data_IF_669590504545
#
_entry.id   IF_669590504545
#
_cell.length_a   1.000
_cell.length_b   1.000
_cell.length_c   1.000
_cell.angle_alpha   90.00
_cell.angle_beta   90.00
_cell.angle_gamma   90.00
#
_symmetry.space_group_name_H-M   'P 1'
#
loop_
_entity.id
_entity.type
_entity.pdbx_description
1 polymer ?
#
# COMPACT_ATOMS: atom_id res chain seq x y z
N UNK A 1 54.80 -47.24 38.65
CA UNK A 1 53.41 -47.21 38.41
C UNK A 1 52.94 -45.56 37.81
N UNK A 2 52.94 -45.83 36.34
CA UNK A 2 52.25 -44.87 35.68
C UNK A 2 50.79 -44.60 35.94
N UNK A 3 50.29 -43.81 36.46
CA UNK A 3 48.42 -43.27 35.97
C UNK A 3 48.52 -41.77 36.45
N UNK A 4 48.07 -40.92 35.64
CA UNK A 4 46.66 -41.12 34.60
C UNK A 4 46.68 -39.72 34.60
N UNK A 5 46.66 -38.83 33.39
CA UNK A 5 46.32 -37.68 32.99
C UNK A 5 45.18 -37.14 33.68
N UNK A 6 44.34 -36.17 34.11
CA UNK A 6 43.64 -34.86 32.73
C UNK A 6 43.21 -33.65 33.74
N UNK A 7 43.70 -33.16 32.85
CA UNK A 7 43.15 -31.37 33.06
C UNK A 7 41.51 -31.16 32.09
N UNK A 8 40.60 -30.56 33.60
CA UNK A 8 39.88 -30.53 33.07
C UNK A 8 39.78 -28.66 33.15
N UNK A 9 39.94 -28.29 31.61
CA UNK A 9 39.53 -26.60 31.50
C UNK A 9 38.25 -26.62 31.43
N UNK A 10 37.76 -25.52 32.59
CA UNK A 10 36.05 -25.26 32.55
C UNK A 10 36.21 -24.23 31.71
N UNK A 11 36.19 -23.66 30.38
CA UNK A 11 35.59 -22.89 29.52
C UNK A 11 34.25 -22.56 29.63
N UNK A 12 33.72 -21.21 30.60
CA UNK A 12 32.34 -21.27 30.74
C UNK A 12 32.84 -19.82 29.81
N UNK A 13 31.58 -20.28 28.96
CA UNK A 13 30.98 -19.58 27.51
C UNK A 13 30.19 -18.90 27.81
N UNK A 14 30.09 -17.60 27.95
CA UNK A 14 29.66 -16.74 28.50
C UNK A 14 28.55 -16.34 27.20
N UNK A 15 27.60 -17.37 27.17
CA UNK A 15 26.30 -16.49 26.18
C UNK A 15 26.14 -15.34 26.23
N UNK A 16 26.16 -14.17 25.73
CA UNK A 16 25.70 -13.20 25.92
C UNK A 16 24.64 -13.46 24.30
N UNK A 17 23.67 -13.99 24.97
CA UNK A 17 22.39 -13.51 23.89
C UNK A 17 22.12 -12.19 23.40
N UNK A 18 22.94 -11.74 22.52
CA UNK A 18 22.23 -10.47 21.51
C UNK A 18 21.28 -11.25 20.70
N UNK A 19 20.15 -10.92 22.03
CA UNK A 19 18.95 -11.05 20.97
C UNK A 19 18.60 -9.73 20.48
N UNK A 20 18.56 -9.41 19.00
CA UNK A 20 18.20 -8.35 18.65
C UNK A 20 16.79 -8.62 18.64
N UNK A 21 16.09 -8.00 19.71
CA UNK A 21 14.70 -7.49 19.45
C UNK A 21 14.28 -6.72 18.58
N UNK A 22 13.98 -6.85 17.09
CA UNK A 22 14.16 -6.22 15.89
C UNK A 22 12.37 -5.82 16.26
N UNK A 23 12.42 -4.90 16.83
CA UNK A 23 11.10 -4.01 17.26
C UNK A 23 10.84 -3.34 16.21
N UNK A 24 10.47 -3.74 14.76
CA UNK A 24 10.45 -2.88 13.87
C UNK A 24 8.69 -3.20 13.46
N UNK A 25 8.20 -2.00 13.83
CA UNK A 25 6.73 -1.77 13.29
C UNK A 25 6.45 -2.83 12.50
N UNK A 26 5.46 -3.94 12.05
CA UNK A 26 5.05 -4.19 10.96
C UNK A 26 4.27 -3.17 10.19
N UNK A 27 4.08 -2.06 10.04
CA UNK A 27 3.88 -1.12 9.09
C UNK A 27 5.06 -0.73 8.02
N UNK A 28 6.62 -0.22 8.90
CA UNK A 28 6.95 -0.42 8.34
C UNK A 28 7.88 -1.03 6.71
N UNK A 29 7.46 -2.47 7.43
CA UNK A 29 7.30 -3.40 6.03
C UNK A 29 6.33 -3.71 4.87
N UNK A 30 5.47 -3.26 4.95
CA UNK A 30 3.94 -3.52 4.31
C UNK A 30 4.37 -2.10 4.01
N UNK A 31 4.34 -0.88 4.04
CA UNK A 31 4.73 0.37 3.20
C UNK A 31 6.70 0.42 2.38
N UNK A 32 7.18 -0.52 2.64
CA UNK A 32 8.47 -0.53 2.12
C UNK A 32 8.03 -1.67 0.69
N UNK A 33 7.71 -2.76 0.79
CA UNK A 33 6.65 -3.59 -0.24
C UNK A 33 6.03 -2.46 -1.06
N UNK A 34 5.19 -2.07 -0.65
CA UNK A 34 4.21 -0.99 -1.36
C UNK A 34 5.12 0.00 -2.27
N UNK A 35 6.44 0.35 -1.67
CA UNK A 35 7.45 1.46 -2.18
C UNK A 35 8.42 0.43 -3.13
N UNK A 36 8.80 -1.08 -3.17
CA UNK A 36 8.75 -1.81 -4.33
C UNK A 36 7.98 -1.22 -5.41
N UNK A 37 7.07 -1.72 -5.32
CA UNK A 37 5.96 -2.07 -6.29
C UNK A 37 5.86 -0.34 -6.88
N UNK A 38 5.81 0.62 -6.05
CA UNK A 38 5.38 2.17 -6.95
C UNK A 38 6.70 2.33 -7.35
N UNK A 39 8.43 2.04 -7.27
CA UNK A 39 9.12 2.46 -7.90
C UNK A 39 9.45 1.58 -9.38
N UNK A 40 9.30 0.17 -8.69
CA UNK A 40 10.14 -0.75 -9.63
C UNK A 40 9.08 -1.71 -10.64
N UNK A 41 7.58 -1.73 -10.28
CA UNK A 41 6.97 -2.42 -10.69
C UNK A 41 6.30 -3.65 -10.37
N UNK A 42 5.69 -4.60 -10.98
CA UNK A 42 5.76 -4.22 -12.49
C UNK A 42 4.32 -2.80 -12.81
N UNK A 43 4.69 -2.39 -14.04
CA UNK A 43 3.60 -1.11 -14.05
C UNK A 43 2.96 -1.61 -15.08
N UNK A 44 1.67 -0.79 -15.60
CA UNK A 44 0.71 -0.79 -16.29
C UNK A 44 0.29 0.59 -16.48
N UNK A 45 0.15 0.85 -17.39
CA UNK A 45 -0.63 2.05 -17.95
C UNK A 45 -1.94 2.31 -18.20
N UNK A 46 -2.56 3.39 -17.46
CA UNK A 46 -4.12 3.60 -17.60
C UNK A 46 -4.32 5.10 -18.14
N UNK A 47 -5.54 5.04 -18.65
CA UNK A 47 -6.29 6.47 -19.73
C UNK A 47 -7.41 6.93 -18.73
N UNK A 48 -7.60 7.51 -17.48
CA UNK A 48 -8.97 7.73 -16.30
C UNK A 48 -10.06 8.28 -17.57
N UNK A 49 -11.22 7.95 -17.12
CA UNK A 49 -12.10 9.19 -17.56
C UNK A 49 -12.36 10.53 -16.48
N UNK A 50 -13.47 10.93 -17.07
CA UNK A 50 -13.99 12.46 -16.73
C UNK A 50 -14.68 12.51 -16.06
N UNK A 51 -15.84 10.67 -16.19
CA UNK A 51 -17.21 10.97 -15.43
C UNK A 51 -17.64 9.04 -15.78
N UNK A 52 -18.67 8.87 -15.08
CA UNK A 52 -19.10 7.52 -14.56
C UNK A 52 -19.80 7.15 -15.95
N UNK A 53 -20.38 8.20 -16.66
CA UNK A 53 -21.40 7.43 -17.52
C UNK A 53 -20.85 6.59 -18.92
N UNK A 54 -19.10 6.25 -18.93
CA UNK A 54 -18.52 5.29 -19.80
C UNK A 54 -18.10 4.82 -18.34
N UNK A 55 -18.11 3.23 -18.32
CA UNK A 55 -16.96 2.64 -17.81
C UNK A 55 -15.36 2.61 -17.22
N UNK A 56 -15.40 3.46 -16.14
CA UNK A 56 -13.73 3.74 -15.72
C UNK A 56 -13.03 2.50 -16.14
N UNK A 57 -12.09 2.46 -16.89
CA UNK A 57 -10.60 1.39 -16.62
C UNK A 57 -10.53 1.04 -15.35
N UNK A 58 -10.44 -0.07 -15.79
CA UNK A 58 -10.19 -0.90 -14.23
C UNK A 58 -8.57 -1.24 -13.71
N UNK A 59 -8.86 -1.12 -12.26
CA UNK A 59 -7.36 -1.12 -11.67
C UNK A 59 -7.81 -2.51 -10.26
N UNK A 60 -6.73 -3.04 -10.34
CA UNK A 60 -6.73 -4.33 -9.26
C UNK A 60 -5.94 -4.25 -7.94
N UNK A 61 -6.10 -4.59 -7.28
CA UNK A 61 -5.39 -5.20 -5.97
C UNK A 61 -4.39 -6.53 -6.62
N UNK A 62 -3.05 -5.97 -7.26
CA UNK A 62 -2.61 -7.44 -7.71
C UNK A 62 -1.20 -6.86 -8.09
N UNK A 63 -0.80 -6.35 -6.90
CA UNK A 63 0.59 -6.36 -6.88
C UNK A 63 1.14 -5.23 -7.92
N UNK A 64 0.41 -4.65 -8.50
CA UNK A 64 0.72 -3.77 -9.60
C UNK A 64 0.87 -2.38 -9.32
N UNK A 65 1.89 -1.62 -9.92
CA UNK A 65 1.99 -0.19 -10.23
C UNK A 65 0.65 -0.07 -11.66
N UNK A 66 -0.20 1.18 -11.30
CA UNK A 66 -1.12 1.74 -12.11
C UNK A 66 -0.83 2.80 -12.34
N UNK A 67 0.22 3.14 -13.37
CA UNK A 67 0.34 4.61 -14.20
C UNK A 67 -0.92 5.19 -15.00
N UNK A 68 -1.90 5.98 -14.32
CA UNK A 68 -2.65 6.60 -14.28
C UNK A 68 -2.39 7.66 -14.81
N UNK A 69 -2.72 8.07 -16.28
CA UNK A 69 -2.84 9.03 -17.29
C UNK A 69 -4.30 10.12 -16.87
N UNK A 70 -4.02 11.52 -15.93
CA UNK A 70 -5.29 12.19 -15.55
C UNK A 70 -5.46 13.29 -16.83
N UNK A 71 -6.80 13.18 -16.74
CA UNK A 71 -7.49 14.19 -18.24
C UNK A 71 -7.75 15.59 -17.67
N UNK A 72 -7.14 16.63 -18.49
CA UNK A 72 -7.66 17.81 -18.28
C UNK A 72 -8.60 18.29 -17.88
N UNK A 73 -9.04 19.06 -16.63
CA UNK A 73 -10.42 19.51 -16.04
C UNK A 73 -10.32 21.05 -16.47
N UNK A 74 -11.28 22.17 -15.96
CA UNK A 74 -11.42 23.30 -15.55
C UNK A 74 -10.46 23.46 -14.66
N UNK A 75 -10.92 22.90 -13.29
CA UNK A 75 -10.03 22.88 -12.22
C UNK A 75 -8.58 22.33 -11.85
N UNK A 76 -8.16 22.03 -13.15
CA UNK A 76 -6.77 21.18 -12.61
C UNK A 76 -7.39 19.44 -13.60
N UNK A 77 -6.28 18.67 -13.62
CA UNK A 77 -6.29 17.77 -14.24
C UNK A 77 -6.72 16.16 -12.66
N UNK A 78 -7.75 15.70 -13.22
CA UNK A 78 -8.31 14.41 -13.00
C UNK A 78 -8.78 13.35 -13.77
N UNK A 79 -9.20 12.39 -12.89
CA UNK A 79 -9.71 11.34 -13.67
C UNK A 79 -10.26 10.00 -12.83
N UNK A 80 -11.47 9.52 -13.07
CA UNK A 80 -11.62 8.41 -12.78
C UNK A 80 -11.30 7.01 -13.15
N UNK A 81 -11.40 6.02 -12.07
CA UNK A 81 -10.67 4.91 -12.57
C UNK A 81 -11.44 3.65 -11.38
N UNK A 82 -12.25 2.90 -12.11
CA UNK A 82 -13.17 1.31 -11.48
C UNK A 82 -12.41 0.29 -10.57
N UNK A 83 -12.58 0.13 -9.57
CA UNK A 83 -12.00 -0.51 -9.03
C UNK A 83 -13.12 -2.21 -8.28
N UNK A 84 -12.88 -3.05 -8.37
CA UNK A 84 -13.62 -4.07 -7.98
C UNK A 84 -13.32 -4.86 -6.72
N UNK A 85 -13.79 -4.55 -5.06
CA UNK A 85 -13.54 -5.11 -4.22
C UNK A 85 -14.22 -6.49 -3.79
N UNK A 86 -13.20 -7.95 -3.95
CA UNK A 86 -13.83 -9.28 -4.02
C UNK A 86 -14.35 -9.55 -2.54
N UNK A 87 -13.61 -9.06 -1.47
CA UNK A 87 -14.14 -8.88 -0.47
C UNK A 87 -14.69 -7.50 0.19
N UNK A 88 -15.02 -7.69 1.54
CA UNK A 88 -15.45 -6.75 2.61
C UNK A 88 -13.89 -6.10 3.51
N UNK A 89 -13.25 -5.74 3.20
CA UNK A 89 -11.70 -5.16 3.76
C UNK A 89 -11.57 -4.10 3.60
N UNK A 90 -10.43 -3.65 4.68
CA UNK A 90 -10.07 -2.24 4.67
C UNK A 90 -8.39 -2.45 3.55
N UNK A 91 -8.69 -1.31 2.40
CA UNK A 91 -7.71 -1.47 1.33
C UNK A 91 -7.03 -0.17 1.37
N UNK A 92 -5.41 -0.61 1.71
CA UNK A 92 -5.12 0.66 1.35
C UNK A 92 -4.15 1.35 -0.22
N UNK A 93 -4.49 2.47 -0.44
CA UNK A 93 -4.86 2.82 -1.56
C UNK A 93 -3.42 4.01 -1.69
N UNK A 94 -1.95 3.67 -2.35
CA UNK A 94 -1.18 3.94 -2.31
C UNK A 94 -0.41 4.89 -3.88
N UNK A 95 -0.29 6.49 -3.30
CA UNK A 95 -0.03 7.01 -4.51
C UNK A 95 1.21 7.77 -4.64
N UNK A 96 2.46 7.65 -5.47
CA UNK A 96 3.35 8.23 -5.63
C UNK A 96 3.42 9.69 -5.65
N UNK A 97 2.15 10.42 -5.85
CA UNK A 97 1.98 11.67 -6.17
C UNK A 97 0.69 12.45 -4.83
N UNK A 98 1.22 13.75 -4.62
CA UNK A 98 0.28 14.24 -3.85
C UNK A 98 -1.23 14.69 -4.77
N UNK A 99 -2.00 14.28 -4.62
CA UNK A 99 -3.24 14.11 -5.43
C UNK A 99 -4.19 14.03 -4.15
N UNK A 100 -5.44 14.44 -4.40
CA UNK A 100 -6.37 14.32 -4.03
C UNK A 100 -7.38 13.40 -4.18
N UNK A 101 -7.63 12.33 -3.45
CA UNK A 101 -8.43 10.87 -3.61
C UNK A 101 -10.10 11.06 -3.28
N UNK A 102 -11.23 10.69 -3.63
CA UNK A 102 -12.82 10.63 -2.83
C UNK A 102 -12.87 9.27 -3.79
N UNK A 103 -13.55 8.33 -2.86
CA UNK A 103 -14.10 7.53 -3.26
C UNK A 103 -15.84 7.06 -3.38
N UNK A 104 -15.81 6.38 -4.36
CA UNK A 104 -17.68 6.06 -4.19
C UNK A 104 -18.13 5.40 -4.57
N UNK A 105 -19.18 4.84 -4.13
CA UNK A 105 -19.54 3.08 -4.70
C UNK A 105 -20.29 3.39 -6.28
N UNK A 106 -20.63 2.24 -6.80
CA UNK A 106 -20.86 2.20 -7.75
C UNK A 106 -22.72 2.77 -8.11
N UNK A 107 -23.49 3.49 -6.95
CA UNK A 107 -24.55 4.03 -6.60
C UNK A 107 -24.27 5.64 -6.87
N UNK A 108 -23.16 6.18 -6.19
CA UNK A 108 -22.66 6.92 -6.27
C UNK A 108 -22.57 7.30 -4.87
N UNK A 109 -22.43 6.57 -3.99
CA UNK A 109 -22.62 7.18 -2.36
C UNK A 109 -20.71 7.42 -1.85
N UNK A 110 -21.08 8.38 -1.41
CA UNK A 110 -19.48 8.17 -0.68
C UNK A 110 -19.22 7.59 0.25
N UNK A 111 -17.60 6.90 -0.06
CA UNK A 111 -16.85 5.70 0.77
C UNK A 111 -15.77 6.87 1.44
N UNK A 112 -16.15 7.06 2.91
CA UNK A 112 -15.41 7.58 3.67
C UNK A 112 -14.01 6.95 4.03
N UNK A 113 -12.92 7.67 3.68
CA UNK A 113 -11.32 7.08 4.08
C UNK A 113 -11.58 7.59 5.58
N UNK A 114 -11.04 6.15 6.31
CA UNK A 114 -10.32 6.22 7.46
C UNK A 114 -9.45 7.08 7.72
N UNK A 115 -8.01 6.56 7.13
CA UNK A 115 -7.16 7.04 7.68
C UNK A 115 -6.29 7.58 6.07
N UNK A 116 -5.95 9.06 6.32
CA UNK A 116 -4.90 9.28 5.24
C UNK A 116 -3.31 10.37 5.58
N UNK A 117 -2.40 9.85 5.16
CA UNK A 117 -0.68 10.45 5.15
C UNK A 117 -0.43 10.88 4.21
N UNK A 118 0.10 11.84 3.45
CA UNK A 118 1.36 12.23 2.29
C UNK A 118 2.08 11.86 2.48
N UNK A 119 2.91 10.72 3.23
CA UNK A 119 4.17 10.52 3.50
C UNK A 119 4.34 9.36 4.53
N UNK A 120 5.32 7.96 3.78
CA UNK A 120 5.29 7.38 4.77
C UNK A 120 7.04 7.19 5.75
N UNK A 121 7.55 6.48 6.61
CA UNK A 121 8.51 6.75 6.80
C UNK A 121 9.65 5.69 6.11
N UNK A 122 8.44 4.11 5.84
CA UNK A 122 9.43 3.46 5.54
C UNK A 122 9.52 3.84 3.68
N UNK A 123 8.78 5.07 3.37
CA UNK A 123 9.26 5.27 1.49
C UNK A 123 8.82 7.02 1.25
N UNK A 124 9.81 6.96 0.92
CA UNK A 124 10.01 8.50 0.39
C UNK A 124 8.75 8.85 -0.71
N UNK A 125 8.68 8.37 -1.47
CA UNK A 125 7.91 8.10 -2.49
C UNK A 125 6.63 7.89 -2.20
N UNK A 126 5.99 7.42 -1.64
CA UNK A 126 4.52 7.55 -1.02
C UNK A 126 4.34 8.83 -0.79
N UNK A 127 3.35 9.55 -1.37
CA UNK A 127 2.87 10.48 -0.93
C UNK A 127 1.13 10.99 -0.65
N UNK A 128 1.02 9.47 -1.12
CA UNK A 128 -0.55 9.53 -0.43
C UNK A 128 -0.77 7.69 0.01
N UNK A 129 -0.94 7.41 0.95
CA UNK A 129 -1.27 6.69 1.76
C UNK A 129 -3.10 6.86 2.40
N UNK A 130 -3.84 5.80 1.62
CA UNK A 130 -5.17 6.07 2.47
C UNK A 130 -5.82 4.53 2.73
N UNK A 131 -6.39 4.66 3.98
CA UNK A 131 -6.83 3.46 3.90
C UNK A 131 -8.39 3.39 4.32
N UNK A 132 -9.04 2.72 3.05
CA UNK A 132 -10.55 2.87 2.53
C UNK A 132 -11.41 1.46 3.20
N UNK A 133 -12.31 1.79 3.52
CA UNK A 133 -13.22 0.34 3.75
C UNK A 133 -14.33 -0.12 3.18
N UNK A 134 -13.80 -1.09 2.04
CA UNK A 134 -14.43 -0.86 1.09
C UNK A 134 -15.67 -2.29 1.20
N UNK A 135 -16.47 -2.35 0.69
CA UNK A 135 -17.50 -3.30 0.68
C UNK A 135 -17.09 -4.52 -0.44
N UNK A 136 -17.56 -5.17 -0.35
CA UNK A 136 -17.98 -5.91 -2.19
C UNK A 136 -18.50 -5.60 -2.79
N UNK A 137 -18.22 -5.51 -4.22
CA UNK A 137 -18.71 -4.76 -5.23
C UNK A 137 -17.43 -3.78 -6.24
N UNK A 138 -18.07 -3.00 -7.10
CA UNK A 138 -17.57 -1.79 -7.90
C UNK A 138 -17.26 -0.71 -7.10
N UNK A 139 -16.45 0.19 -7.12
CA UNK A 139 -16.03 1.30 -6.55
C UNK A 139 -15.23 2.78 -7.42
N UNK A 140 -15.50 3.38 -7.21
CA UNK A 140 -14.82 4.66 -8.05
C UNK A 140 -13.99 5.17 -7.46
N UNK A 141 -12.30 5.18 -7.70
CA UNK A 141 -11.34 6.16 -7.14
C UNK A 141 -11.72 7.34 -8.13
N UNK A 142 -11.67 8.36 -7.68
CA UNK A 142 -11.67 9.79 -8.59
C UNK A 142 -10.24 10.53 -7.93
N UNK A 143 -8.78 10.78 -8.68
CA UNK A 143 -7.97 11.69 -8.22
C UNK A 143 -8.45 13.24 -8.70
N UNK A 144 -7.90 13.78 -7.74
CA UNK A 144 -7.81 15.03 -8.59
C UNK A 144 -8.76 15.93 -8.03
N UNK A 145 -9.22 17.42 -8.25
CA UNK A 145 -8.19 17.77 -9.41
C UNK A 145 -6.67 18.03 -8.82
N UNK A 146 -5.70 18.32 -9.60
CA UNK A 146 -4.17 18.45 -9.58
C UNK A 146 -3.63 18.83 -10.57
N UNK A 147 -2.34 19.42 -10.59
CA UNK A 147 -1.06 19.58 -11.55
C UNK A 147 -0.69 18.75 -12.36
N UNK A 148 -0.70 17.63 -11.56
CA UNK A 148 -0.18 16.31 -11.98
C UNK A 148 -0.61 15.61 -13.23
N UNK A 149 -0.27 14.99 -14.09
CA UNK A 149 -0.73 14.86 -15.36
C UNK A 149 -0.67 12.93 -15.08
N UNK A 150 0.25 12.50 -14.47
CA UNK A 150 0.32 10.76 -14.31
C UNK A 150 0.61 11.02 -12.81
N UNK A 151 -0.42 9.77 -12.40
CA UNK A 151 -0.29 9.23 -11.07
C UNK A 151 -0.01 7.69 -11.02
N UNK A 152 1.08 7.33 -10.21
CA UNK A 152 1.47 5.79 -10.28
C UNK A 152 0.50 5.35 -8.77
N UNK A 153 -0.49 4.91 -8.84
CA UNK A 153 -1.36 4.01 -7.98
C UNK A 153 -0.83 2.77 -7.87
N UNK A 154 -1.18 2.25 -6.65
CA UNK A 154 -1.22 0.91 -5.98
C UNK A 154 -2.39 0.31 -5.14
N UNK A 155 -3.01 -0.35 -5.30
CA UNK A 155 -4.39 -0.73 -4.27
C UNK A 155 -3.66 -2.33 -3.25
N UNK A 156 -3.96 -2.19 -2.28
CA UNK A 156 -3.47 -3.67 -1.36
C UNK A 156 -4.45 -3.33 -0.62
N UNK A 157 -4.91 -4.83 -0.21
CA UNK A 157 -5.57 -5.23 1.04
C UNK A 157 -4.93 -4.73 2.42
N UNK A 158 -5.47 -4.10 3.12
CA UNK A 158 -5.08 -4.01 4.29
C UNK A 158 -4.71 -5.39 5.23
N UNK A 159 -3.77 -5.94 5.85
CA UNK A 159 -4.01 -7.39 6.28
C UNK A 159 -3.87 -6.62 7.67
N UNK A 160 -4.83 -6.24 8.10
CA UNK A 160 -5.16 -6.52 9.31
C UNK A 160 -4.88 -7.55 10.40
N UNK A 161 -4.06 -7.97 10.89
CA UNK A 161 -3.95 -8.90 11.58
C UNK A 161 -4.72 -10.10 11.98
N UNK A 162 -4.63 -10.49 10.97
CA UNK A 162 -4.95 -12.07 10.79
C UNK A 162 -4.59 -12.80 12.40
N UNK A 163 -5.33 -12.84 13.32
CA UNK A 163 -4.40 -13.02 14.45
C UNK A 163 -3.54 -14.43 14.26
N UNK A 164 -2.34 -14.14 14.77
CA UNK A 164 -0.88 -14.94 14.64
C UNK A 164 -2.04 -16.07 16.45
N UNK A 165 -2.56 -16.75 16.03
CA UNK A 165 -3.10 -17.37 17.12
C UNK A 165 -1.83 -18.06 17.26
N UNK A 166 -0.65 -17.72 18.87
CA UNK A 166 0.39 -18.96 19.03
C UNK A 166 -0.01 -19.65 19.97
#
# INVERSE_FOLDING_TARGET
MTKKLLAAFLLSTALVSAGCGDDHPEEEGVDAEACMHLQDGPATSVIANLATNNPPPEIRADHRRYDITLMTGSEGNRGIVAFAASEAADYVIYTNADVPLSVTTASGGAVEIEESTSSSTGCTDIKGRHVVPLTVGTHFLTFGPTSVTTVGVLVEESHGDHGHEH
#
